data_IF_208590730092
#
_entry.id   IF_208590730092
#
_cell.length_a   1.000
_cell.length_b   1.000
_cell.length_c   1.000
_cell.angle_alpha   90.00
_cell.angle_beta   90.00
_cell.angle_gamma   90.00
#
_symmetry.space_group_name_H-M   'P 1'
#
loop_
_entity.id
_entity.type
_entity.pdbx_description
1 polymer ?
#
# COMPACT_ATOMS: atom_id res chain seq x y z
N UNK A 1 -30.68 -22.01 81.10
CA UNK A 1 -30.19 -22.57 80.07
C UNK A 1 -31.60 -21.86 78.70
N UNK A 2 -32.41 -21.75 78.78
CA UNK A 2 -33.28 -20.56 78.06
C UNK A 2 -32.86 -19.34 77.36
N UNK A 3 -33.00 -18.58 78.49
CA UNK A 3 -32.26 -17.09 78.37
C UNK A 3 -30.93 -17.10 77.89
N UNK A 4 -30.64 -17.59 78.02
CA UNK A 4 -29.14 -17.85 77.61
C UNK A 4 -29.19 -18.30 75.88
N UNK A 5 -29.77 -19.34 75.59
CA UNK A 5 -29.82 -19.84 73.84
C UNK A 5 -30.24 -18.50 73.09
N UNK A 6 -31.35 -17.81 73.52
CA UNK A 6 -32.26 -16.58 73.22
C UNK A 6 -31.36 -15.54 73.32
N UNK A 7 -30.14 -15.34 73.87
CA UNK A 7 -28.98 -14.35 73.92
C UNK A 7 -28.34 -14.51 72.95
N UNK A 8 -27.63 -15.66 72.33
CA UNK A 8 -26.56 -15.96 72.00
C UNK A 8 -27.21 -15.99 70.37
N UNK A 9 -28.50 -16.97 70.21
CA UNK A 9 -29.01 -16.59 68.68
C UNK A 9 -29.55 -14.86 68.50
N UNK A 10 -29.91 -14.13 68.93
CA UNK A 10 -30.54 -12.55 69.07
C UNK A 10 -28.82 -12.14 68.53
N UNK A 11 -27.63 -12.45 69.21
CA UNK A 11 -26.27 -11.81 68.97
C UNK A 11 -25.58 -12.30 67.47
N UNK A 12 -25.94 -13.26 67.43
CA UNK A 12 -25.64 -14.15 65.96
C UNK A 12 -26.34 -13.81 64.94
N UNK A 13 -27.57 -13.72 65.13
CA UNK A 13 -28.42 -12.57 63.99
C UNK A 13 -27.82 -11.07 63.55
N UNK A 14 -27.52 -10.62 64.38
CA UNK A 14 -27.07 -9.22 64.89
C UNK A 14 -25.76 -9.17 63.59
N UNK A 15 -25.28 -10.34 64.01
CA UNK A 15 -23.63 -10.48 63.17
C UNK A 15 -23.86 -10.74 61.92
N UNK A 16 -24.65 -11.18 61.70
CA UNK A 16 -24.97 -12.23 60.83
C UNK A 16 -25.68 -11.22 59.87
N UNK A 17 -26.59 -9.72 60.26
CA UNK A 17 -27.25 -9.20 59.49
C UNK A 17 -25.80 -8.21 58.95
N UNK A 18 -24.96 -7.76 60.08
CA UNK A 18 -23.74 -6.75 59.56
C UNK A 18 -22.81 -7.48 58.77
N UNK A 19 -22.58 -9.06 58.97
CA UNK A 19 -21.87 -9.13 57.97
C UNK A 19 -22.15 -9.56 56.67
N UNK A 20 -23.34 -9.85 56.77
CA UNK A 20 -24.56 -9.71 55.59
C UNK A 20 -24.17 -8.14 54.41
N UNK A 21 -24.03 -7.20 55.20
CA UNK A 21 -24.12 -6.21 55.32
C UNK A 21 -22.98 -5.84 54.88
N UNK A 22 -21.87 -6.10 54.90
CA UNK A 22 -20.32 -5.78 54.97
C UNK A 22 -20.38 -6.37 53.38
N UNK A 23 -20.69 -7.76 53.47
CA UNK A 23 -20.43 -8.52 52.17
C UNK A 23 -20.82 -7.94 50.58
N UNK A 24 -22.32 -7.37 51.28
CA UNK A 24 -23.20 -6.40 50.22
C UNK A 24 -22.31 -5.09 49.57
N UNK A 25 -21.65 -4.71 50.48
CA UNK A 25 -20.85 -3.52 50.38
C UNK A 25 -20.13 -3.61 49.76
N UNK A 26 -18.86 -4.85 49.89
CA UNK A 26 -17.50 -5.11 49.33
C UNK A 26 -17.76 -5.62 47.91
N UNK A 27 -19.07 -6.46 47.71
CA UNK A 27 -19.70 -6.87 46.35
C UNK A 27 -19.61 -5.40 45.80
N UNK A 28 -20.34 -4.88 46.04
CA UNK A 28 -20.55 -3.49 45.39
C UNK A 28 -19.68 -2.89 44.69
N UNK A 29 -18.44 -2.31 45.70
CA UNK A 29 -17.03 -1.92 45.25
C UNK A 29 -16.29 -2.79 44.03
N UNK A 30 -16.27 -4.18 44.54
CA UNK A 30 -15.60 -4.97 43.78
C UNK A 30 -16.35 -5.25 42.23
N UNK A 31 -17.82 -4.79 41.63
CA UNK A 31 -18.38 -4.90 41.07
C UNK A 31 -17.97 -3.64 40.17
N UNK A 32 -18.34 -2.33 40.77
CA UNK A 32 -17.45 -0.96 40.36
C UNK A 32 -16.30 -1.10 39.81
N UNK A 33 -15.68 -1.65 40.61
CA UNK A 33 -13.79 -1.54 40.35
C UNK A 33 -13.88 -2.36 38.94
N UNK A 34 -14.28 -3.75 38.89
CA UNK A 34 -14.04 -4.09 37.97
C UNK A 34 -14.86 -3.76 36.71
N UNK A 35 -15.99 -2.75 36.25
CA UNK A 35 -16.86 -2.15 35.46
C UNK A 35 -15.25 -1.04 35.05
N UNK A 36 -15.11 -0.58 35.76
CA UNK A 36 -14.26 0.64 35.73
C UNK A 36 -12.80 0.21 35.18
N UNK A 37 -12.24 -0.85 35.39
CA UNK A 37 -11.29 -1.63 34.82
C UNK A 37 -11.56 -2.08 33.36
N UNK A 38 -13.05 -2.43 33.27
CA UNK A 38 -13.19 -3.63 31.90
C UNK A 38 -12.90 -2.19 31.04
N UNK A 39 -13.82 -1.07 31.38
CA UNK A 39 -14.32 0.32 30.40
C UNK A 39 -12.66 0.56 30.12
N UNK A 40 -11.79 1.21 31.00
CA UNK A 40 -10.13 1.34 30.87
C UNK A 40 -9.26 0.30 29.78
N UNK A 41 -9.73 -1.31 29.92
CA UNK A 41 -9.51 -1.77 28.96
C UNK A 41 -10.03 -1.71 27.79
N UNK A 42 -11.48 -1.61 27.61
CA UNK A 42 -12.19 -1.30 26.01
C UNK A 42 -11.41 -0.21 25.87
N UNK A 43 -11.06 1.00 26.11
CA UNK A 43 -10.63 2.40 25.63
C UNK A 43 -9.13 1.81 25.10
N UNK A 44 -8.45 1.24 25.94
CA UNK A 44 -6.69 1.26 25.68
C UNK A 44 -7.14 0.07 24.26
N UNK A 45 -7.87 -0.59 24.21
CA UNK A 45 -8.31 -1.70 22.71
C UNK A 45 -8.63 -0.58 21.89
N UNK A 46 -9.65 0.27 22.04
CA UNK A 46 -9.89 1.26 20.99
C UNK A 46 -8.95 2.38 20.55
N UNK A 47 -7.79 2.76 21.31
CA UNK A 47 -6.60 3.65 20.99
C UNK A 47 -5.57 2.50 20.23
N UNK A 48 -4.94 1.56 21.09
CA UNK A 48 -4.56 0.21 20.01
C UNK A 48 -4.75 0.35 18.65
N UNK A 49 -6.06 0.13 18.67
CA UNK A 49 -7.08 -0.44 17.17
C UNK A 49 -6.68 0.60 16.05
N UNK A 50 -7.03 1.98 16.77
CA UNK A 50 -7.01 3.19 16.21
C UNK A 50 -5.29 3.58 15.51
N UNK A 51 -4.34 3.30 16.66
CA UNK A 51 -2.84 3.63 16.01
C UNK A 51 -2.36 2.09 15.17
N UNK A 52 -3.25 0.86 15.08
CA UNK A 52 -2.83 0.00 14.61
C UNK A 52 -3.42 0.16 12.88
N UNK A 53 -4.73 0.76 12.94
CA UNK A 53 -5.32 1.55 11.36
C UNK A 53 -4.29 2.58 11.41
N UNK A 54 -3.86 3.59 11.70
CA UNK A 54 -3.24 4.89 11.15
C UNK A 54 -1.71 4.27 10.62
N UNK A 55 -1.12 3.14 11.52
CA UNK A 55 0.27 3.01 10.88
C UNK A 55 0.36 1.99 9.73
N UNK A 56 -1.43 0.82 9.79
CA UNK A 56 -1.26 0.02 8.26
C UNK A 56 -1.46 1.35 7.29
N UNK A 57 -2.82 2.54 7.28
CA UNK A 57 -2.74 3.37 6.06
C UNK A 57 -1.30 3.74 5.90
N UNK A 58 -0.96 4.23 6.91
CA UNK A 58 0.98 4.82 6.30
C UNK A 58 1.73 3.70 5.67
N UNK A 59 1.60 2.89 5.93
CA UNK A 59 3.05 1.43 5.15
C UNK A 59 2.02 1.32 4.15
N UNK A 60 0.68 1.68 3.84
CA UNK A 60 -0.15 1.15 2.67
C UNK A 60 0.14 2.40 1.45
N UNK A 61 0.22 3.75 2.19
CA UNK A 61 0.56 4.76 0.89
C UNK A 61 2.23 4.67 0.95
N UNK A 62 3.38 4.40 1.76
CA UNK A 62 4.42 4.39 1.48
C UNK A 62 4.22 2.85 0.13
N UNK A 63 3.77 1.98 0.38
CA UNK A 63 4.14 0.91 -0.45
C UNK A 63 3.56 1.29 -1.85
N UNK A 64 2.29 2.57 -1.81
CA UNK A 64 1.75 2.57 -3.28
C UNK A 64 2.37 3.87 -3.89
N UNK A 65 3.26 4.35 -2.70
CA UNK A 65 4.25 5.41 -3.74
C UNK A 65 5.50 4.82 -3.95
N UNK A 66 5.92 3.56 -3.65
CA UNK A 66 7.21 2.44 -4.10
C UNK A 66 6.56 2.12 -5.48
N UNK A 67 5.52 1.49 -5.61
CA UNK A 67 4.80 0.82 -6.71
C UNK A 67 4.51 1.72 -7.71
N UNK A 68 4.46 3.15 -7.51
CA UNK A 68 4.31 4.17 -8.64
C UNK A 68 5.33 4.72 -9.08
N UNK A 69 6.62 4.78 -8.50
CA UNK A 69 7.76 5.48 -8.92
C UNK A 69 8.28 3.74 -9.61
N UNK A 70 8.58 2.75 -9.17
CA UNK A 70 8.47 1.60 -9.77
C UNK A 70 7.62 1.69 -11.05
N UNK A 71 6.51 1.52 -11.76
CA UNK A 71 6.08 1.86 -12.80
C UNK A 71 6.26 2.75 -13.27
N UNK A 72 6.65 4.00 -12.52
CA UNK A 72 7.67 5.35 -13.55
C UNK A 72 8.62 4.86 -14.27
N UNK A 73 9.69 4.44 -12.87
CA UNK A 73 10.88 3.75 -14.22
C UNK A 73 10.86 2.66 -15.12
N UNK A 74 10.00 1.42 -14.72
CA UNK A 74 9.80 0.65 -16.14
C UNK A 74 9.00 1.31 -17.33
N UNK A 75 8.18 2.59 -17.57
CA UNK A 75 7.46 3.25 -18.43
C UNK A 75 8.51 3.80 -19.10
N UNK A 76 9.70 4.51 -18.35
CA UNK A 76 10.92 5.39 -18.69
C UNK A 76 11.60 4.32 -19.39
N UNK A 77 12.29 3.16 -18.85
CA UNK A 77 12.83 2.01 -20.01
C UNK A 77 11.92 1.51 -20.92
N UNK A 78 11.21 0.94 -20.80
CA UNK A 78 10.19 1.11 -22.08
C UNK A 78 10.12 2.23 -23.02
N UNK A 79 9.78 3.29 -22.81
CA UNK A 79 10.00 4.47 -24.12
C UNK A 79 11.06 5.05 -24.89
N UNK A 80 12.17 4.45 -23.53
CA UNK A 80 13.99 4.29 -24.71
C UNK A 80 14.19 3.00 -25.37
N UNK A 81 13.29 2.13 -24.84
CA UNK A 81 13.55 0.79 -25.66
C UNK A 81 12.65 1.09 -27.24
N UNK A 82 11.56 1.33 -26.97
CA UNK A 82 10.17 2.23 -28.12
C UNK A 82 10.98 2.98 -29.09
N UNK A 83 11.91 4.14 -28.51
CA UNK A 83 12.20 5.25 -29.45
C UNK A 83 13.28 4.34 -30.05
N UNK A 84 14.30 3.34 -29.63
CA UNK A 84 15.22 3.05 -29.87
C UNK A 84 15.35 1.64 -31.42
N UNK A 85 13.82 1.17 -30.82
CA UNK A 85 13.60 0.75 -31.76
C UNK A 85 13.14 1.34 -33.07
N UNK A 86 12.43 2.04 -32.94
CA UNK A 86 11.93 3.33 -34.03
C UNK A 86 13.00 3.41 -34.46
N UNK A 87 13.89 4.38 -34.04
CA UNK A 87 15.21 4.86 -34.57
C UNK A 87 15.88 3.89 -35.75
N UNK A 88 15.61 2.46 -35.33
CA UNK A 88 16.03 1.25 -36.17
C UNK A 88 15.14 1.44 -37.56
N UNK A 89 13.92 1.01 -37.34
CA UNK A 89 12.81 1.14 -38.18
C UNK A 89 13.15 2.61 -39.24
N UNK A 90 13.46 3.47 -39.11
CA UNK A 90 13.56 4.72 -39.39
C UNK A 90 14.86 4.69 -39.98
N UNK A 91 15.93 4.05 -39.44
CA UNK A 91 17.27 4.11 -40.24
C UNK A 91 16.89 3.37 -41.67
N UNK A 92 15.89 2.11 -41.51
CA UNK A 92 16.10 1.14 -43.13
C UNK A 92 14.94 1.60 -43.97
N UNK A 93 13.66 2.60 -43.57
CA UNK A 93 13.29 3.44 -44.43
C UNK A 93 13.77 4.92 -44.72
N UNK A 94 15.00 5.40 -44.38
CA UNK A 94 15.69 6.32 -44.45
C UNK A 94 16.74 5.73 -45.96
N UNK A 95 17.48 4.16 -45.98
CA UNK A 95 17.76 4.03 -46.98
C UNK A 95 17.34 3.60 -47.74
N UNK A 96 16.23 2.61 -48.01
CA UNK A 96 15.18 2.59 -48.83
C UNK A 96 14.84 4.41 -49.81
N UNK A 97 14.60 4.76 -48.64
CA UNK A 97 14.14 6.68 -49.61
C UNK A 97 15.24 7.00 -50.14
N UNK A 98 16.40 7.07 -49.89
CA UNK A 98 17.58 7.05 -49.90
C UNK A 98 18.05 6.62 -52.01
N UNK A 99 17.40 4.89 -51.73
CA UNK A 99 18.12 4.10 -53.31
C UNK A 99 16.65 4.40 -53.97
N UNK A 100 15.58 5.01 -53.48
CA UNK A 100 14.04 5.23 -54.46
C UNK A 100 15.19 6.54 -54.76
N UNK A 101 15.59 8.22 -54.30
CA UNK A 101 15.94 9.19 -54.88
C UNK A 101 16.72 9.21 -55.98
N UNK A 102 17.75 8.29 -55.73
CA UNK A 102 18.98 7.27 -56.40
C UNK A 102 18.04 7.49 -57.30
N UNK A 103 17.38 6.04 -57.74
CA UNK A 103 17.05 5.72 -58.95
C UNK A 103 15.93 6.69 -59.67
N UNK A 104 15.44 7.60 -59.23
CA UNK A 104 14.93 8.77 -59.34
C UNK A 104 15.85 9.26 -60.15
N UNK A 105 16.71 10.26 -59.71
CA UNK A 105 18.20 10.95 -60.21
C UNK A 105 18.86 10.35 -61.10
N UNK A 106 19.20 9.20 -61.28
CA UNK A 106 19.84 8.75 -62.35
C UNK A 106 19.06 8.88 -63.67
N UNK A 107 19.33 9.91 -64.24
CA UNK A 107 19.11 10.49 -66.12
C UNK A 107 19.62 9.41 -66.75
N UNK A 108 18.79 8.48 -67.00
CA UNK A 108 19.27 7.93 -68.04
C UNK A 108 19.83 8.38 -69.58
N UNK A 109 19.34 9.35 -69.72
CA UNK A 109 19.58 10.46 -71.06
C UNK A 109 21.35 11.26 -70.29
N UNK A 110 21.22 11.94 -69.00
CA UNK A 110 22.42 12.60 -68.87
C UNK A 110 23.85 11.91 -68.40
N UNK A 111 23.29 10.15 -67.92
CA UNK A 111 24.18 9.16 -67.94
C UNK A 111 24.63 8.38 -69.08
N UNK A 112 23.63 8.46 -70.05
CA UNK A 112 24.16 7.83 -71.13
C UNK A 112 24.71 8.42 -72.05
N UNK A 113 24.82 9.56 -72.04
CA UNK A 113 25.86 10.51 -73.17
C UNK A 113 27.30 10.33 -72.49
N UNK A 114 27.11 10.51 -71.20
CA UNK A 114 28.82 10.22 -70.54
C UNK A 114 29.03 9.27 -70.75
N UNK A 115 28.74 7.76 -70.73
CA UNK A 115 28.63 6.58 -70.90
C UNK A 115 29.46 6.12 -72.49
N UNK A 116 28.64 6.88 -73.71
CA UNK A 116 29.22 7.35 -74.69
C UNK A 116 30.07 7.42 -74.74
N UNK A 117 30.67 9.44 -74.14
CA UNK A 117 31.51 9.26 -74.32
C UNK A 117 32.66 8.61 -73.93
N UNK A 118 32.78 8.45 -72.77
CA UNK A 118 33.78 7.35 -72.26
C UNK A 118 34.06 6.28 -72.83
N UNK A 119 33.46 5.39 -73.31
CA UNK A 119 33.16 4.70 -74.03
C UNK A 119 33.99 5.08 -75.61
N UNK A 120 33.58 6.04 -76.23
CA UNK A 120 34.74 6.67 -77.45
C UNK A 120 36.03 7.07 -77.07
N UNK A 121 36.42 7.38 -75.53
CA UNK A 121 37.84 7.78 -75.05
C UNK A 121 38.57 6.55 -75.19
N UNK A 122 38.32 4.68 -74.99
CA UNK A 122 38.84 3.52 -75.06
C UNK A 122 39.11 3.34 -76.81
#
# INVERSE_FOLDING_TARGET
>A
ARQKKIADGLSAADRASLDLELAQEKASKELQKAKTEAAALIDQANKRAAQIVEAAKADARKEGDKLIEQARAEIQQERVQARDALRAEVAVLAVAGAEKILETSVDAKAHSEMLEKLAAEL
#
